data_IF_088557517657
#
_entry.id   IF_088557517657
#
_cell.length_a   1.000
_cell.length_b   1.000
_cell.length_c   1.000
_cell.angle_alpha   90.00
_cell.angle_beta   90.00
_cell.angle_gamma   90.00
#
_symmetry.space_group_name_H-M   'P 1'
#
loop_
_entity.id
_entity.type
_entity.pdbx_description
1 polymer ?
#
# COMPACT_ATOMS: atom_id res chain seq x y z
N UNK A 1 -6.57 30.54 -0.38
CA UNK A 1 -5.69 30.06 0.78
C UNK A 1 -4.76 28.72 0.43
N UNK A 2 -3.33 28.24 0.33
CA UNK A 2 -3.32 26.65 -0.21
C UNK A 2 -3.53 25.68 1.87
N UNK A 3 -4.42 25.08 1.61
CA UNK A 3 -4.30 24.30 2.47
C UNK A 3 -2.98 23.14 2.82
N UNK A 4 -2.70 23.17 4.17
CA UNK A 4 -1.33 22.18 4.02
C UNK A 4 -1.60 20.92 3.66
N UNK A 5 -0.88 20.08 2.75
CA UNK A 5 -0.95 18.93 2.35
C UNK A 5 -0.80 17.79 3.69
N UNK A 6 -0.48 18.31 4.78
CA UNK A 6 -0.60 17.54 5.76
C UNK A 6 -1.25 17.59 6.78
N UNK A 7 -1.87 17.03 8.18
CA UNK A 7 -2.63 17.03 9.08
C UNK A 7 -1.38 17.70 10.27
N UNK A 8 -2.04 17.95 11.75
CA UNK A 8 -1.42 18.27 12.21
C UNK A 8 -0.44 16.91 12.84
N UNK A 9 -0.94 15.86 13.18
CA UNK A 9 -0.45 14.83 13.04
C UNK A 9 0.36 14.09 12.31
N UNK A 10 0.74 14.92 11.48
CA UNK A 10 2.26 14.63 10.09
C UNK A 10 1.42 13.68 9.15
N UNK A 11 0.18 13.27 9.26
CA UNK A 11 0.15 12.54 7.55
C UNK A 11 -0.99 13.14 6.44
N UNK A 12 -1.36 12.37 5.45
CA UNK A 12 -1.69 13.07 3.94
C UNK A 12 -2.73 13.14 4.58
N UNK A 13 -4.02 14.44 4.24
CA UNK A 13 -5.25 14.23 4.52
C UNK A 13 -5.88 13.61 3.06
N UNK A 14 -6.85 12.20 3.85
CA UNK A 14 -7.24 11.29 3.39
C UNK A 14 -8.14 12.10 2.07
N UNK A 15 -8.79 13.10 1.89
CA UNK A 15 -9.56 13.99 1.09
C UNK A 15 -8.33 14.41 0.19
N UNK A 16 -7.24 14.58 0.36
CA UNK A 16 -6.19 14.77 -0.70
C UNK A 16 -5.60 13.42 -1.61
N UNK A 17 -5.49 12.62 -0.47
CA UNK A 17 -4.83 11.44 -1.36
C UNK A 17 -5.80 10.83 -2.14
N UNK A 18 -7.03 10.34 -2.07
CA UNK A 18 -8.12 10.08 -2.53
C UNK A 18 -8.24 10.96 -3.87
N UNK A 19 -8.40 12.25 -3.80
CA UNK A 19 -8.07 12.96 -5.28
C UNK A 19 -6.80 12.90 -5.84
N UNK A 20 -5.61 13.10 -5.63
CA UNK A 20 -4.40 12.13 -6.23
C UNK A 20 -5.02 10.80 -6.83
N UNK A 21 -5.22 10.08 -6.16
CA UNK A 21 -5.83 8.62 -6.73
C UNK A 21 -6.81 8.91 -8.04
N UNK A 22 -7.78 9.52 -7.77
CA UNK A 22 -8.88 10.06 -8.47
C UNK A 22 -8.01 10.67 -9.99
N UNK A 23 -7.20 11.47 -9.46
CA UNK A 23 -6.79 11.65 -10.93
C UNK A 23 -5.35 10.99 -11.71
N UNK A 24 -5.41 9.97 -11.14
CA UNK A 24 -4.02 8.54 -11.28
C UNK A 24 -2.33 9.06 -10.92
N UNK A 25 -2.69 10.22 -9.90
CA UNK A 25 -1.22 10.48 -8.81
C UNK A 25 -1.26 9.64 -8.16
N UNK A 26 -0.06 9.45 -7.19
CA UNK A 26 -0.01 8.70 -6.10
C UNK A 26 1.45 9.70 -5.46
N UNK A 27 1.78 9.28 -3.52
CA UNK A 27 2.74 9.91 -3.40
C UNK A 27 3.73 8.52 -3.18
N UNK A 28 4.81 9.13 -3.11
CA UNK A 28 6.23 8.14 -2.59
C UNK A 28 7.05 9.11 -1.70
N UNK A 29 7.47 8.31 -0.60
CA UNK A 29 9.07 9.27 0.49
C UNK A 29 10.05 9.63 -0.78
N UNK A 30 10.57 10.41 -0.78
CA UNK A 30 11.77 10.69 -1.46
C UNK A 30 12.91 10.00 -0.92
N UNK A 31 13.03 10.05 0.79
CA UNK A 31 13.73 9.83 1.68
C UNK A 31 13.43 9.11 2.29
N UNK A 32 14.37 8.73 3.42
CA UNK A 32 13.69 8.76 5.22
C UNK A 32 13.22 9.48 5.99
N UNK A 33 13.19 10.52 5.72
CA UNK A 33 13.13 11.83 6.08
C UNK A 33 11.54 12.15 6.15
N UNK A 34 10.79 12.11 4.98
CA UNK A 34 9.36 11.88 5.25
C UNK A 34 9.18 12.62 3.59
N UNK A 35 10.28 13.42 3.39
CA UNK A 35 9.70 14.06 2.10
C UNK A 35 9.22 13.88 1.27
N UNK A 36 8.14 14.14 0.45
CA UNK A 36 6.90 13.90 -0.27
C UNK A 36 7.14 13.97 -2.01
N UNK A 37 7.39 13.29 -2.49
CA UNK A 37 6.48 13.21 -4.05
C UNK A 37 5.41 12.81 -4.36
N UNK A 38 5.14 13.64 -5.63
CA UNK A 38 4.13 13.07 -6.30
C UNK A 38 4.04 12.46 -7.46
N UNK A 39 3.49 11.40 -7.97
CA UNK A 39 3.88 10.83 -8.75
C UNK A 39 2.91 10.27 -9.99
N UNK A 40 3.31 10.64 -11.90
CA UNK A 40 1.96 10.33 -12.18
C UNK A 40 3.06 9.66 -13.66
N UNK A 41 3.18 8.51 -13.44
CA UNK A 41 4.02 8.19 -14.67
C UNK A 41 3.72 8.10 -15.66
N UNK A 42 4.62 8.13 -17.01
CA UNK A 42 4.13 7.93 -18.46
C UNK A 42 5.79 7.33 -18.91
N UNK A 43 5.41 5.81 -19.63
CA UNK A 43 3.89 5.20 -19.57
C UNK A 43 3.77 4.77 -17.94
N UNK A 44 2.85 4.33 -17.42
CA UNK A 44 1.81 3.94 -16.29
C UNK A 44 1.95 2.25 -16.43
N UNK A 45 2.93 1.35 -15.34
CA UNK A 45 2.65 0.43 -14.83
C UNK A 45 1.31 -0.30 -14.54
N UNK A 46 0.43 -1.10 -15.38
CA UNK A 46 -0.65 -2.19 -14.95
C UNK A 46 -0.43 -3.39 -15.27
N UNK A 47 -1.40 -4.05 -14.37
CA UNK A 47 -1.84 -5.47 -14.49
C UNK A 47 -3.14 -6.03 -14.93
N UNK A 48 -3.06 -6.14 -16.07
CA UNK A 48 -4.76 -6.61 -16.77
C UNK A 48 -4.79 -7.94 -15.91
N UNK A 49 -6.32 -8.12 -15.25
CA UNK A 49 -6.46 -8.70 -14.91
C UNK A 49 -7.39 -10.21 -15.61
N UNK A 50 -7.46 -9.61 -17.51
CA UNK A 50 -8.70 -11.01 -18.18
C UNK A 50 -6.86 -11.91 -18.33
N UNK A 51 -5.72 -11.40 -18.30
CA UNK A 51 -4.85 -11.72 -18.79
C UNK A 51 -3.54 -11.94 -17.98
N UNK A 52 -3.81 -11.94 -16.78
CA UNK A 52 -2.79 -12.05 -15.43
C UNK A 52 -2.09 -13.65 -15.54
N UNK A 53 -0.77 -14.01 -15.79
CA UNK A 53 -0.42 -14.90 -16.38
C UNK A 53 0.23 -15.71 -14.71
N UNK A 54 -0.21 -16.84 -13.84
CA UNK A 54 -0.22 -17.54 -12.60
C UNK A 54 0.65 -18.34 -13.29
N UNK A 55 2.13 -18.45 -12.58
CA UNK A 55 3.13 -19.58 -13.31
C UNK A 55 2.67 -21.30 -12.51
N UNK A 56 2.48 -22.05 -13.13
CA UNK A 56 2.45 -23.29 -12.49
C UNK A 56 2.75 -23.92 -11.12
N UNK A 57 4.11 -23.15 -10.84
CA UNK A 57 5.13 -23.50 -10.25
C UNK A 57 4.03 -22.49 -8.45
N UNK A 58 3.67 -21.24 -9.05
CA UNK A 58 2.48 -20.80 -7.82
C UNK A 58 1.47 -21.48 -7.74
N UNK A 59 0.57 -22.15 -8.78
CA UNK A 59 -0.53 -22.90 -8.38
C UNK A 59 -0.50 -24.06 -7.62
N UNK A 60 0.88 -25.00 -8.35
CA UNK A 60 0.67 -26.09 -7.56
C UNK A 60 1.38 -25.65 -5.91
N UNK A 61 1.67 -24.54 -5.31
CA UNK A 61 2.45 -24.31 -4.28
C UNK A 61 0.44 -23.86 -3.46
N UNK A 62 -0.02 -22.82 -4.28
CA UNK A 62 -1.51 -22.28 -3.54
C UNK A 62 -2.33 -24.05 -3.65
N UNK A 63 -2.83 -24.68 -4.33
CA UNK A 63 -3.36 -25.97 -4.15
C UNK A 63 -3.18 -27.13 -2.80
N UNK A 64 -2.00 -26.57 -2.37
CA UNK A 64 -1.61 -27.68 -1.48
C UNK A 64 -2.17 -27.30 -0.02
N UNK A 65 -2.73 -25.96 0.04
CA UNK A 65 -3.81 -25.35 0.90
C UNK A 65 -3.11 -25.24 2.62
N UNK A 66 -1.46 -24.78 2.72
CA UNK A 66 -0.74 -24.53 3.36
C UNK A 66 -0.73 -23.08 3.78
N UNK A 67 -1.00 -21.78 2.94
CA UNK A 67 -1.66 -21.03 3.43
C UNK A 67 -2.93 -20.30 3.54
N UNK A 68 -3.43 -19.54 4.97
CA UNK A 68 -4.69 -19.04 4.50
C UNK A 68 -4.13 -17.52 4.32
N UNK A 69 -5.36 -17.20 3.69
CA UNK A 69 -5.72 -16.13 2.91
C UNK A 69 -6.72 -14.93 3.73
N UNK A 70 -6.25 -14.10 4.24
CA UNK A 70 -7.39 -12.88 5.03
C UNK A 70 -7.51 -11.45 4.24
N UNK A 71 -8.55 -10.93 4.81
CA UNK A 71 -8.08 -9.67 3.91
C UNK A 71 -8.82 -8.33 5.06
N UNK A 72 -7.64 -7.51 5.45
CA UNK A 72 -8.56 -6.82 6.55
C UNK A 72 -8.20 -6.56 7.67
N UNK A 73 -7.59 -7.88 8.26
CA UNK A 73 -7.61 -8.53 9.32
C UNK A 73 -6.43 -8.01 9.86
N UNK A 74 -5.07 -7.49 9.05
CA UNK A 74 -3.77 -7.04 10.14
C UNK A 74 -2.94 -6.05 9.16
N UNK A 75 -4.00 -4.77 8.62
CA UNK A 75 -3.33 -3.61 7.16
C UNK A 75 -2.14 -3.35 8.39
N UNK A 76 -1.87 -2.76 9.74
CA UNK A 76 -1.03 -2.08 9.78
C UNK A 76 0.44 -2.60 10.54
N UNK A 77 0.44 -4.41 10.41
CA UNK A 77 1.27 -5.26 10.11
C UNK A 77 1.81 -5.23 8.80
N UNK A 78 0.61 -5.58 8.02
CA UNK A 78 1.23 -5.52 6.44
C UNK A 78 1.97 -4.61 6.00
N UNK A 79 1.71 -3.38 6.38
CA UNK A 79 2.29 -1.92 5.44
C UNK A 79 3.61 -1.87 6.59
N UNK A 80 3.89 -2.56 7.65
CA UNK A 80 5.63 -2.05 8.41
C UNK A 80 5.61 -3.43 7.60
N UNK A 81 5.58 -4.88 7.65
CA UNK A 81 6.42 -5.57 6.75
C UNK A 81 6.85 -5.45 5.31
N UNK A 82 5.80 -4.58 4.74
CA UNK A 82 6.31 -4.01 3.24
C UNK A 82 7.14 -2.88 3.46
N UNK A 83 7.07 -1.96 4.54
CA UNK A 83 8.09 -1.01 5.00
C UNK A 83 9.40 -1.69 5.05
N UNK A 84 9.85 -2.75 5.79
CA UNK A 84 11.08 -3.57 6.18
C UNK A 84 11.89 -4.21 5.18
N UNK A 85 12.27 -2.97 4.71
CA UNK A 85 13.87 -3.47 3.29
C UNK A 85 14.80 -2.23 3.28
N UNK A 86 15.58 -3.03 2.92
CA UNK A 86 17.20 -1.82 3.06
C UNK A 86 16.73 -0.46 2.28
N UNK A 87 16.07 -0.53 1.19
CA UNK A 87 15.32 0.66 0.64
C UNK A 87 14.15 0.87 0.62
N UNK A 88 13.55 1.59 0.90
CA UNK A 88 11.79 1.32 1.46
C UNK A 88 11.34 3.41 0.65
N UNK A 89 9.71 3.51 0.17
CA UNK A 89 10.01 4.59 0.06
C UNK A 89 8.01 4.84 0.81
N UNK A 90 8.23 3.23 2.22
CA UNK A 90 7.08 3.65 2.78
C UNK A 90 7.70 4.50 4.20
N UNK A 91 8.00 5.32 4.12
CA UNK A 91 8.09 6.29 5.26
C UNK A 91 6.99 6.13 6.77
N UNK A 92 7.14 6.74 8.02
CA UNK A 92 6.43 6.57 9.05
C UNK A 92 5.20 7.17 8.21
N UNK A 93 5.18 8.66 7.67
CA UNK A 93 4.28 9.61 7.36
C UNK A 93 3.17 8.62 5.86
N UNK A 94 3.84 7.76 4.97
CA UNK A 94 3.12 7.21 4.60
C UNK A 94 2.37 6.20 4.76
N UNK A 95 3.44 5.51 6.20
CA UNK A 95 2.26 4.32 6.70
C UNK A 95 1.03 5.01 7.38
N UNK A 96 1.33 5.77 8.12
CA UNK A 96 -0.10 6.80 9.18
C UNK A 96 -0.50 7.43 7.78
N UNK A 97 -0.28 7.80 6.47
CA UNK A 97 -1.64 8.21 5.88
C UNK A 97 -2.18 6.79 5.35
N UNK A 98 -1.83 5.72 4.66
CA UNK A 98 -2.59 4.97 4.81
C UNK A 98 -3.13 3.59 5.74
N UNK A 99 -3.14 3.97 6.52
CA UNK A 99 -3.50 3.20 8.25
C UNK A 99 -4.79 4.13 7.75
N UNK A 100 -4.86 5.44 7.82
CA UNK A 100 -5.67 6.83 8.25
C UNK A 100 -6.88 6.13 6.62
N UNK A 101 -6.18 6.04 5.77
CA UNK A 101 -7.32 5.72 4.70
C UNK A 101 -7.72 3.98 4.71
N UNK A 102 -7.17 3.26 5.73
CA UNK A 102 -8.05 1.99 5.74
C UNK A 102 -9.24 1.75 7.32
N UNK A 103 -8.46 3.03 8.44
CA UNK A 103 -9.32 2.62 8.86
C UNK A 103 -11.21 3.60 8.60
N UNK A 104 -11.11 4.76 7.03
CA UNK A 104 -12.13 5.31 6.24
C UNK A 104 -12.65 4.08 5.38
N UNK A 105 -12.14 3.02 5.23
CA UNK A 105 -12.57 2.03 4.55
C UNK A 105 -11.53 2.20 2.73
N UNK A 106 -11.12 3.01 2.35
CA UNK A 106 -10.46 2.88 0.91
C UNK A 106 -9.02 2.70 0.62
N UNK A 107 -8.49 2.06 2.14
CA UNK A 107 -7.06 1.30 1.99
C UNK A 107 -7.63 0.03 2.00
N UNK A 108 -7.07 -1.67 1.66
CA UNK A 108 -6.89 -2.33 2.18
C UNK A 108 -6.06 -3.23 1.67
N UNK A 109 -5.99 -4.47 2.77
CA UNK A 109 -4.83 -5.35 2.74
C UNK A 109 -5.42 -6.94 2.30
N UNK A 110 -4.38 -7.56 1.76
CA UNK A 110 -4.54 -9.37 1.52
C UNK A 110 -3.25 -9.71 2.52
N UNK A 111 -4.03 -10.46 3.33
CA UNK A 111 -2.53 -11.03 4.41
C UNK A 111 -2.51 -12.87 3.63
N UNK A 112 -1.24 -13.05 3.98
CA UNK A 112 -0.86 -14.14 4.30
C UNK A 112 -0.44 -15.33 5.01
N UNK A 113 -1.22 -15.96 5.78
CA UNK A 113 -0.81 -16.46 6.98
C UNK A 113 -0.50 -18.10 7.06
N UNK A 114 0.91 -18.29 7.24
CA UNK A 114 1.40 -19.58 7.59
C UNK A 114 1.54 -20.06 9.07
N UNK A 115 0.50 -20.85 9.81
CA UNK A 115 0.90 -21.65 11.19
C UNK A 115 0.39 -20.52 12.00
N UNK A 116 -0.20 -19.54 11.51
CA UNK A 116 -0.50 -18.50 12.77
C UNK A 116 0.43 -17.08 12.24
N UNK A 117 1.53 -17.15 11.68
CA UNK A 117 1.84 -15.65 11.20
C UNK A 117 2.35 -15.64 9.96
N UNK A 118 2.16 -14.14 9.85
CA UNK A 118 1.60 -13.25 9.07
C UNK A 118 3.44 -13.64 7.98
#
# INVERSE_FOLDING_TARGET
>A
MAESIFTAEGYIRPALLLAAYRSGMFPMSLDDRGELGWFSPDPRGIIPLDTFHVPKSLERTFRQGKFEIRMDTAFSEVIAACAERDTTWISDRIQLSYEKLFELGYAHSVETWLNGTL
#
